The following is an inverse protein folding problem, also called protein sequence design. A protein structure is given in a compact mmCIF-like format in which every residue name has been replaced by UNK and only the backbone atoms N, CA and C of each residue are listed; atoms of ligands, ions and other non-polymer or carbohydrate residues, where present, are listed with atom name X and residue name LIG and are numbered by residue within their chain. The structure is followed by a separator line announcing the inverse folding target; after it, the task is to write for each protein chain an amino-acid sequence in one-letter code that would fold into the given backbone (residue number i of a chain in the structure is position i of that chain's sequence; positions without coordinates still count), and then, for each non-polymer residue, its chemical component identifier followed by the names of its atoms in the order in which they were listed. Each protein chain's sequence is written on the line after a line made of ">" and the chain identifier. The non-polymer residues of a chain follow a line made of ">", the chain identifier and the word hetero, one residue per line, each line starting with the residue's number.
data_IF_090222689843
#
_entry.id   IF_090222689843
#
_cell.length_a   1.000
_cell.length_b   1.000
_cell.length_c   1.000
_cell.angle_alpha   90.00
_cell.angle_beta   90.00
_cell.angle_gamma   90.00
#
_symmetry.space_group_name_H-M   'P 1'
#
loop_
_entity.id
_entity.type
_entity.pdbx_description
1 polymer ?
#
# COMPACT_ATOMS: atom_id res chain seq x y z
N UNK A 1 -2.49 -27.62 -17.64
CA UNK A 1 -2.12 -26.75 -18.60
C UNK A 1 -1.15 -25.11 -18.27
N UNK A 2 0.01 -25.56 -17.94
CA UNK A 2 0.83 -24.60 -18.01
C UNK A 2 0.74 -23.35 -18.97
N UNK A 3 0.06 -22.12 -18.74
CA UNK A 3 0.29 -21.13 -19.23
C UNK A 3 1.60 -20.34 -19.66
N UNK A 4 2.08 -20.22 -20.91
CA UNK A 4 3.39 -19.81 -21.18
C UNK A 4 3.94 -18.64 -20.50
N UNK A 5 4.51 -18.09 -19.80
CA UNK A 5 4.97 -16.88 -18.88
C UNK A 5 5.79 -15.98 -20.19
N UNK A 6 4.52 -14.91 -20.39
CA UNK A 6 5.35 -13.85 -21.66
C UNK A 6 6.25 -13.52 -20.60
N UNK A 7 7.51 -12.83 -21.58
CA UNK A 7 8.30 -11.94 -21.23
C UNK A 7 7.57 -10.56 -20.88
N UNK A 8 8.59 -9.93 -19.86
CA UNK A 8 7.95 -8.43 -19.69
C UNK A 8 8.30 -7.76 -21.01
N UNK A 9 9.01 -7.71 -21.44
CA UNK A 9 8.47 -7.32 -23.27
C UNK A 9 7.87 -7.42 -23.76
N UNK A 10 7.35 -8.64 -23.79
CA UNK A 10 6.21 -9.03 -24.54
C UNK A 10 4.62 -8.62 -24.31
N UNK A 11 4.81 -8.12 -22.50
CA UNK A 11 3.12 -7.96 -22.58
C UNK A 11 3.28 -6.31 -22.39
N UNK A 12 4.59 -5.65 -22.27
CA UNK A 12 4.73 -4.07 -22.85
C UNK A 12 4.14 -3.64 -24.04
N UNK A 13 4.57 -4.70 -24.66
CA UNK A 13 4.05 -4.26 -26.26
C UNK A 13 2.60 -4.73 -26.82
N UNK A 14 1.86 -5.51 -25.68
CA UNK A 14 0.55 -5.60 -25.78
C UNK A 14 -0.09 -4.79 -25.23
N UNK A 15 0.15 -4.13 -24.27
CA UNK A 15 -0.45 -3.19 -23.82
C UNK A 15 -0.53 -1.59 -24.32
N UNK A 16 0.83 -1.69 -25.16
CA UNK A 16 0.93 -0.44 -26.58
C UNK A 16 -0.09 -1.26 -27.48
N UNK A 17 -0.99 -0.06 -27.78
CA UNK A 17 -1.73 -0.77 -29.34
C UNK A 17 -0.95 -0.35 -30.46
N UNK A 18 -0.92 -1.40 -31.13
CA UNK A 18 0.20 -1.13 -31.95
C UNK A 18 -0.26 -0.34 -33.15
N UNK A 19 0.08 0.87 -33.10
CA UNK A 19 0.09 1.77 -33.96
C UNK A 19 0.45 1.30 -36.01
N UNK A 20 1.13 0.45 -35.86
CA UNK A 20 1.42 -0.31 -37.17
C UNK A 20 1.90 -1.19 -37.12
N UNK A 21 1.48 -2.59 -38.09
CA UNK A 21 1.94 -3.30 -38.52
C UNK A 21 3.15 -3.43 -38.84
N UNK A 22 3.86 -2.76 -39.14
CA UNK A 22 5.16 -2.33 -39.69
C UNK A 22 6.05 -1.98 -38.78
N UNK A 23 6.28 -2.10 -37.58
CA UNK A 23 7.08 -2.26 -36.03
C UNK A 23 7.37 -3.18 -35.75
N UNK A 24 5.97 -4.13 -36.38
CA UNK A 24 7.07 -5.83 -35.52
C UNK A 24 7.32 -6.83 -36.54
N UNK A 25 8.84 -6.77 -36.32
CA UNK A 25 9.33 -7.88 -37.54
C UNK A 25 9.57 -8.92 -37.10
N UNK A 26 9.40 -9.04 -35.72
CA UNK A 26 9.50 -10.41 -35.35
C UNK A 26 8.49 -11.47 -35.79
N UNK A 27 8.55 -12.42 -36.11
CA UNK A 27 7.79 -13.51 -36.44
C UNK A 27 6.26 -13.87 -34.47
N UNK A 28 7.25 -14.16 -33.98
CA UNK A 28 6.69 -14.91 -32.66
C UNK A 28 5.91 -13.46 -32.13
N UNK A 29 6.23 -12.56 -31.87
CA UNK A 29 5.38 -11.31 -31.61
C UNK A 29 4.23 -11.06 -32.67
N UNK A 30 3.97 -11.17 -33.61
CA UNK A 30 3.23 -11.22 -34.55
C UNK A 30 1.86 -11.92 -34.46
N UNK A 31 2.24 -13.68 -33.89
CA UNK A 31 1.29 -14.65 -33.57
C UNK A 31 0.84 -14.22 -32.18
N UNK A 32 1.60 -13.53 -31.68
CA UNK A 32 1.09 -13.39 -29.93
C UNK A 32 -0.12 -11.62 -30.38
N UNK A 33 0.34 -10.82 -31.43
CA UNK A 33 -0.91 -9.85 -31.15
C UNK A 33 -1.65 -10.78 -31.79
N UNK A 34 -1.62 -11.52 -32.60
CA UNK A 34 -2.88 -11.82 -33.62
C UNK A 34 -3.94 -12.95 -32.93
N UNK A 35 -3.17 -13.54 -31.48
CA UNK A 35 -3.76 -14.19 -30.84
C UNK A 35 -4.61 -13.36 -29.65
N UNK A 36 -4.16 -12.77 -29.17
CA UNK A 36 -4.43 -11.09 -28.08
C UNK A 36 -5.53 -10.35 -29.21
N UNK A 37 -5.77 -9.98 -30.90
CA UNK A 37 -6.38 -9.78 -31.72
C UNK A 37 -7.99 -10.43 -31.76
N UNK A 38 -7.90 -11.50 -31.46
CA UNK A 38 -8.86 -13.04 -31.04
C UNK A 38 -9.84 -12.20 -30.00
N UNK A 39 -9.43 -11.64 -29.22
CA UNK A 39 -9.59 -11.22 -27.17
C UNK A 39 -11.00 -10.43 -27.59
N UNK A 40 -12.36 -10.95 -27.27
CA UNK A 40 -13.23 -9.53 -27.45
C UNK A 40 -13.25 -8.82 -26.76
N UNK A 41 -12.36 -8.19 -25.96
CA UNK A 41 -11.79 -7.21 -24.95
C UNK A 41 -10.67 -6.29 -25.75
N UNK A 42 -9.78 -7.15 -26.58
CA UNK A 42 -8.58 -6.08 -27.16
C UNK A 42 -9.49 -5.57 -28.43
N UNK A 43 -10.79 -6.43 -28.99
CA UNK A 43 -11.53 -5.77 -30.33
C UNK A 43 -12.18 -4.48 -29.67
N UNK A 44 -12.94 -4.71 -28.76
CA UNK A 44 -13.75 -3.69 -28.17
C UNK A 44 -12.95 -2.47 -28.08
N UNK A 45 -11.31 -2.34 -27.69
CA UNK A 45 -11.01 -1.25 -27.36
C UNK A 45 -10.30 -1.09 -28.57
N UNK A 46 -9.34 -1.77 -29.45
CA UNK A 46 -8.93 -0.82 -30.54
C UNK A 46 -10.22 -0.24 -31.72
N UNK A 47 -11.38 -1.08 -31.25
CA UNK A 47 -12.93 -0.48 -32.03
C UNK A 47 -12.77 0.74 -31.32
N UNK A 48 -13.55 0.80 -29.76
CA UNK A 48 -13.14 2.63 -29.16
C UNK A 48 -12.38 3.28 -29.63
N UNK A 49 -11.14 3.12 -29.84
CA UNK A 49 -9.84 3.97 -29.95
C UNK A 49 -10.26 4.36 -31.00
N UNK A 50 -10.25 3.56 -31.84
CA UNK A 50 -10.62 4.15 -33.61
C UNK A 50 -12.05 5.11 -33.77
N UNK A 51 -12.82 5.24 -33.13
CA UNK A 51 -13.96 5.87 -32.83
C UNK A 51 -13.80 7.28 -31.99
N UNK A 52 -13.24 7.42 -31.04
CA UNK A 52 -12.38 7.96 -30.24
C UNK A 52 -11.49 8.99 -31.84
N UNK A 53 -10.46 8.35 -32.05
CA UNK A 53 -9.71 8.93 -33.32
C UNK A 53 -10.66 9.38 -34.57
N UNK A 54 -11.67 9.03 -34.89
CA UNK A 54 -12.30 9.69 -35.41
C UNK A 54 -13.66 11.11 -35.58
N UNK A 55 -13.79 10.74 -34.77
CA UNK A 55 -14.30 12.02 -33.38
C UNK A 55 -13.74 13.04 -33.38
N UNK A 56 -12.56 13.11 -32.89
CA UNK A 56 -11.81 13.96 -32.77
C UNK A 56 -10.79 14.13 -34.48
N UNK A 57 -11.53 14.11 -35.52
CA UNK A 57 -10.89 14.09 -36.51
C UNK A 57 -12.18 14.63 -37.27
N UNK A 58 -13.77 14.51 -36.89
CA UNK A 58 -14.46 15.06 -36.98
C UNK A 58 -14.61 16.66 -36.56
N UNK A 59 -14.06 17.01 -35.56
CA UNK A 59 -14.11 18.14 -34.78
C UNK A 59 -13.69 19.06 -35.75
N UNK A 60 -14.37 20.28 -36.28
CA UNK A 60 -14.09 21.33 -37.13
C UNK A 60 -12.95 22.13 -36.22
N UNK A 61 -11.49 22.32 -36.77
CA UNK A 61 -10.81 23.01 -35.83
C UNK A 61 -11.24 24.70 -36.48
N UNK A 62 -11.67 25.71 -35.94
CA UNK A 62 -11.75 27.01 -36.15
C UNK A 62 -10.19 27.09 -36.63
N UNK A 63 -10.84 28.20 -37.95
CA UNK A 63 -9.31 28.78 -38.54
C UNK A 63 -8.63 29.70 -37.89
N UNK A 64 -8.55 30.35 -36.93
CA UNK A 64 -8.61 31.10 -35.63
C UNK A 64 -6.97 30.37 -34.85
N UNK A 65 -7.25 28.57 -34.55
CA UNK A 65 -7.06 28.09 -33.72
C UNK A 65 -5.50 27.16 -34.38
N UNK A 66 -5.49 27.34 -36.18
CA UNK A 66 -4.56 26.96 -36.62
C UNK A 66 -3.29 28.17 -36.82
N UNK A 67 -3.55 29.37 -36.45
CA UNK A 67 -2.70 29.99 -36.52
C UNK A 67 -1.87 30.20 -35.21
N UNK A 68 -2.34 29.52 -34.32
CA UNK A 68 -1.58 29.08 -32.81
C UNK A 68 -0.91 27.87 -32.95
N UNK A 69 -1.41 27.19 -33.56
CA UNK A 69 -0.25 26.25 -33.74
C UNK A 69 0.58 26.18 -34.84
N UNK A 70 0.75 27.42 -35.63
CA UNK A 70 1.34 28.02 -36.66
C UNK A 70 3.23 28.46 -35.70
N UNK A 71 4.20 27.10 -35.99
CA UNK A 71 4.93 27.60 -36.41
C UNK A 71 6.09 27.81 -35.25
N UNK A 72 5.93 28.87 -34.63
CA UNK A 72 6.67 29.57 -33.58
C UNK A 72 7.07 28.98 -32.15
N UNK A 73 6.68 27.99 -31.97
CA UNK A 73 5.97 27.51 -30.10
C UNK A 73 6.85 25.93 -30.70
N UNK A 74 6.89 25.48 -31.60
CA UNK A 74 7.56 24.16 -32.19
C UNK A 74 8.38 24.23 -33.32
N UNK A 75 9.26 25.49 -33.42
CA UNK A 75 10.43 25.40 -34.03
C UNK A 75 11.58 24.52 -33.06
N UNK A 76 11.67 23.25 -33.30
CA UNK A 76 12.67 22.37 -33.22
C UNK A 76 13.92 23.18 -33.26
N UNK A 77 14.00 24.26 -32.13
CA UNK A 77 15.39 24.47 -31.62
C UNK A 77 16.44 23.62 -31.92
N UNK A 78 17.10 23.57 -32.55
CA UNK A 78 17.84 22.32 -32.83
C UNK A 78 19.00 22.28 -31.41
N UNK A 79 18.13 22.01 -30.71
CA UNK A 79 18.72 21.66 -28.87
C UNK A 79 19.21 20.08 -29.41
N UNK A 80 20.67 20.42 -29.80
CA UNK A 80 21.37 18.81 -30.36
C UNK A 80 21.43 18.20 -28.64
N UNK A 81 20.49 17.22 -28.50
CA UNK A 81 20.41 16.92 -27.27
C UNK A 81 22.41 15.88 -26.90
N UNK A 82 22.71 15.83 -27.99
CA UNK A 82 24.07 15.26 -27.50
C UNK A 82 25.30 16.11 -27.35
N UNK A 83 25.28 17.59 -27.53
CA UNK A 83 26.22 18.50 -26.50
C UNK A 83 25.59 17.94 -25.12
N UNK A 84 24.19 18.81 -24.50
CA UNK A 84 23.66 18.84 -23.56
C UNK A 84 24.27 17.63 -22.41
N UNK A 85 23.93 16.73 -22.97
CA UNK A 85 23.75 15.23 -22.00
C UNK A 85 25.70 15.04 -22.05
N UNK A 86 26.18 15.55 -22.85
CA UNK A 86 27.72 15.50 -23.03
C UNK A 86 28.76 16.64 -21.67
N UNK A 87 28.22 17.22 -21.11
CA UNK A 87 28.45 17.78 -19.91
C UNK A 87 27.80 17.40 -18.45
N UNK A 88 28.84 16.62 -17.89
CA UNK A 88 28.70 15.98 -16.66
C UNK A 88 27.80 16.84 -15.13
N UNK A 89 28.41 18.07 -15.63
CA UNK A 89 27.38 18.75 -14.63
C UNK A 89 25.79 18.55 -14.92
N UNK A 90 25.77 18.70 -15.92
CA UNK A 90 23.88 19.13 -16.20
C UNK A 90 23.28 17.56 -16.00
N UNK A 91 24.24 16.21 -16.24
CA UNK A 91 23.67 15.04 -15.84
C UNK A 91 23.93 14.54 -14.37
N UNK A 92 24.41 15.14 -13.57
CA UNK A 92 24.61 15.22 -12.63
C UNK A 92 23.49 16.15 -11.74
N UNK A 93 23.24 17.17 -12.05
CA UNK A 93 21.73 17.88 -11.89
C UNK A 93 20.72 16.95 -11.75
N UNK A 94 20.82 16.54 -13.35
CA UNK A 94 19.30 15.29 -13.96
C UNK A 94 18.97 14.57 -12.67
N UNK A 95 19.90 13.43 -12.68
CA UNK A 95 19.78 12.66 -11.37
C UNK A 95 19.69 13.32 -10.33
N UNK A 96 20.09 14.54 -10.08
CA UNK A 96 19.78 14.57 -8.64
C UNK A 96 18.50 15.29 -7.92
N UNK A 97 17.86 15.33 -9.28
CA UNK A 97 16.25 16.27 -9.36
C UNK A 97 15.45 14.45 -9.15
N UNK A 98 15.96 14.16 -9.82
CA UNK A 98 14.95 12.63 -10.44
C UNK A 98 15.11 11.95 -8.53
N UNK A 99 16.33 12.33 -7.99
CA UNK A 99 16.23 11.56 -6.47
C UNK A 99 15.73 12.01 -5.71
N UNK A 100 15.33 13.20 -5.63
CA UNK A 100 14.96 14.46 -4.91
C UNK A 100 13.71 13.86 -5.31
N UNK A 101 12.76 14.53 -6.09
CA UNK A 101 11.97 13.64 -6.61
C UNK A 101 11.03 12.25 -6.00
N UNK A 102 12.22 11.58 -6.49
CA UNK A 102 11.50 10.14 -5.73
C UNK A 102 11.46 10.15 -4.22
N UNK A 103 12.43 11.14 -3.61
CA UNK A 103 12.57 11.03 -2.06
C UNK A 103 11.09 11.79 -1.49
N UNK A 104 10.39 12.89 -2.65
CA UNK A 104 9.40 13.70 -1.93
C UNK A 104 8.17 12.96 -2.55
N UNK A 105 8.34 12.43 -3.08
CA UNK A 105 6.87 11.08 -3.94
C UNK A 105 6.80 10.08 -2.71
N UNK A 106 8.05 9.45 -2.28
CA UNK A 106 7.92 8.51 -1.12
C UNK A 106 8.06 9.08 0.13
N UNK A 107 8.17 10.16 0.77
CA UNK A 107 7.26 10.35 1.86
C UNK A 107 6.08 10.64 1.29
N UNK A 108 5.63 11.51 0.51
CA UNK A 108 4.09 12.00 0.36
C UNK A 108 3.50 10.76 0.35
N UNK A 109 3.43 9.68 -0.17
CA UNK A 109 2.60 8.49 -0.65
C UNK A 109 3.03 7.53 1.04
N UNK A 110 4.19 7.79 1.72
CA UNK A 110 4.09 7.46 3.53
C UNK A 110 3.15 7.85 3.98
N UNK A 111 3.24 9.23 4.14
CA UNK A 111 2.30 10.16 4.87
C UNK A 111 0.94 10.01 4.29
N UNK A 112 0.53 9.62 3.21
CA UNK A 112 -1.06 9.24 3.11
C UNK A 112 -1.62 8.25 3.62
N UNK A 113 -0.45 7.14 4.03
CA UNK A 113 -0.99 5.66 5.09
C UNK A 113 -0.80 6.23 6.44
N UNK A 114 -0.29 7.41 6.99
CA UNK A 114 -0.14 7.17 8.46
C UNK A 114 -1.55 7.48 8.93
N UNK A 115 -1.75 7.00 9.68
CA UNK A 115 -2.75 7.98 11.00
C UNK A 115 -2.21 7.49 12.07
N UNK A 116 -3.38 8.26 13.09
CA UNK A 116 -2.94 8.65 14.46
C UNK A 116 -2.47 7.12 15.64
N UNK A 117 -1.59 6.98 15.66
CA UNK A 117 -1.00 5.94 16.46
C UNK A 117 -0.10 5.15 15.20
N UNK A 118 -0.22 5.16 14.27
CA UNK A 118 0.39 4.31 13.48
C UNK A 118 2.03 3.80 13.09
N UNK A 119 2.67 5.17 14.09
CA UNK A 119 4.15 5.39 14.26
C UNK A 119 4.41 4.25 15.63
N UNK A 120 3.42 3.98 16.76
CA UNK A 120 3.57 3.24 17.82
C UNK A 120 3.25 1.68 17.34
N UNK A 121 2.23 1.64 16.00
CA UNK A 121 2.08 0.19 15.83
C UNK A 121 2.96 -0.73 14.56
N UNK A 122 3.88 0.19 14.29
CA UNK A 122 4.97 0.12 13.28
C UNK A 122 6.10 -0.30 14.37
N UNK A 123 6.46 0.29 15.82
CA UNK A 123 7.29 0.10 16.46
C UNK A 123 6.88 -1.01 17.63
N UNK A 124 5.83 -1.55 17.88
CA UNK A 124 5.07 -3.31 17.78
C UNK A 124 5.02 -4.13 17.15
N UNK A 125 4.72 -3.62 15.76
CA UNK A 125 5.43 -5.03 14.88
C UNK A 125 6.88 -5.19 15.02
N UNK A 126 7.75 -4.59 15.23
CA UNK A 126 9.20 -5.01 15.53
C UNK A 126 9.46 -5.37 16.67
N UNK A 127 8.48 -4.90 17.68
CA UNK A 127 8.62 -6.01 19.05
C UNK A 127 8.39 -7.20 19.00
N UNK A 128 6.82 -7.03 17.82
CA UNK A 128 6.31 -8.87 17.55
C UNK A 128 7.55 -10.06 16.81
N UNK A 129 8.19 -9.30 16.66
CA UNK A 129 9.44 -9.89 15.32
C UNK A 129 10.52 -10.08 16.64
N UNK A 130 10.92 -9.35 17.61
CA UNK A 130 11.85 -9.66 18.58
C UNK A 130 11.27 -10.55 19.89
N UNK A 131 9.79 -10.59 19.63
CA UNK A 131 9.61 -11.33 21.58
C UNK A 131 10.11 -12.77 21.26
N UNK A 132 10.48 -13.20 22.55
CA UNK A 132 10.78 -14.83 22.87
C UNK A 132 9.65 -15.23 23.57
N UNK A 133 8.94 -16.05 23.77
CA UNK A 133 7.68 -17.21 24.47
C UNK A 133 7.67 -16.61 25.75
N UNK A 134 9.22 -17.26 26.02
CA UNK A 134 9.97 -16.81 27.67
C UNK A 134 9.57 -15.82 28.36
N UNK A 135 9.22 -14.20 27.56
CA UNK A 135 8.47 -13.13 28.00
C UNK A 135 7.75 -13.05 28.95
N UNK A 136 6.67 -13.98 28.16
CA UNK A 136 5.06 -14.40 28.25
C UNK A 136 4.49 -14.96 29.32
N UNK A 137 3.50 -14.52 29.94
CA UNK A 137 3.24 -15.20 31.03
C UNK A 137 2.33 -16.13 30.53
N UNK A 138 2.51 -17.90 30.87
CA UNK A 138 1.27 -18.39 29.95
C UNK A 138 0.15 -18.27 30.58
N UNK A 139 -0.90 -18.29 29.64
CA UNK A 139 -2.45 -18.17 29.87
C UNK A 139 -3.20 -18.84 28.62
N UNK A 140 -3.93 -19.87 29.40
CA UNK A 140 -4.81 -20.73 29.01
C UNK A 140 -6.10 -20.39 28.78
N UNK A 141 -6.27 -19.48 28.01
CA UNK A 141 -7.93 -18.60 28.35
C UNK A 141 -8.38 -18.15 27.25
N UNK A 142 -9.59 -17.84 26.46
CA UNK A 142 -9.70 -17.00 25.16
C UNK A 142 -9.38 -15.81 24.94
N UNK A 143 -9.21 -14.75 24.48
CA UNK A 143 -8.69 -13.38 24.19
C UNK A 143 -9.25 -12.66 24.35
N UNK A 144 -10.67 -12.44 24.91
CA UNK A 144 -12.06 -11.57 24.99
C UNK A 144 -11.49 -12.03 26.41
N UNK A 145 -11.50 -12.81 27.17
CA UNK A 145 -11.32 -12.93 28.78
C UNK A 145 -10.17 -11.96 29.09
N UNK A 146 -9.25 -11.60 28.69
CA UNK A 146 -7.70 -11.54 29.18
C UNK A 146 -8.24 -9.72 29.52
N UNK A 147 -9.28 -9.17 29.44
CA UNK A 147 -9.47 -7.57 29.75
C UNK A 147 -9.83 -7.30 31.45
N UNK A 148 -10.58 -8.81 31.87
CA UNK A 148 -10.73 -8.06 32.87
C UNK A 148 -9.38 -8.50 33.89
N UNK A 149 -8.46 -9.24 33.27
CA UNK A 149 -7.17 -9.92 34.03
C UNK A 149 -6.17 -8.53 33.60
N UNK A 150 -6.28 -8.03 32.40
CA UNK A 150 -5.22 -6.83 32.22
C UNK A 150 -5.81 -5.53 33.67
N UNK A 151 -7.58 -5.90 33.35
CA UNK A 151 -7.69 -4.29 34.33
C UNK A 151 -7.45 -5.10 36.14
N UNK A 152 -7.98 -6.13 36.65
CA UNK A 152 -7.42 -6.67 37.79
C UNK A 152 -5.71 -6.42 38.11
N UNK A 153 -5.55 -6.79 37.27
CA UNK A 153 -3.83 -7.19 37.77
C UNK A 153 -2.83 -5.63 37.33
N UNK A 154 -3.31 -5.15 36.33
CA UNK A 154 -2.70 -3.88 35.43
C UNK A 154 -3.12 -2.46 35.79
N UNK A 155 -4.67 -2.38 36.41
CA UNK A 155 -5.72 -1.54 36.48
C UNK A 155 -5.38 -0.92 34.79
N UNK A 156 -5.81 -1.51 33.87
CA UNK A 156 -6.16 -1.43 32.19
C UNK A 156 -7.38 -1.43 32.20
N UNK A 157 -7.83 0.28 31.63
CA UNK A 157 -9.26 -0.10 31.47
C UNK A 157 -9.93 0.15 29.89
N UNK A 158 -11.03 -0.52 29.20
CA UNK A 158 -10.53 -0.59 28.10
C UNK A 158 -9.75 -1.35 26.77
N UNK A 159 -8.88 -2.24 27.86
CA UNK A 159 -7.93 -2.99 27.28
C UNK A 159 -8.77 -4.21 26.36
N UNK A 160 -10.08 -4.30 25.64
CA UNK A 160 -10.54 -4.75 25.29
C UNK A 160 -10.31 -5.75 23.78
N UNK A 161 -10.35 -7.00 23.94
CA UNK A 161 -10.17 -7.77 22.74
C UNK A 161 -11.65 -7.37 21.78
N UNK A 162 -11.58 -7.28 20.30
CA UNK A 162 -12.38 -6.99 19.80
C UNK A 162 -13.36 -8.21 19.34
N UNK A 163 -14.44 -8.29 19.58
CA UNK A 163 -15.11 -9.31 18.95
C UNK A 163 -14.84 -10.75 18.36
N UNK A 164 -14.51 -10.20 17.00
CA UNK A 164 -13.77 -10.79 16.06
C UNK A 164 -12.63 -11.77 16.51
N UNK A 165 -12.08 -11.39 17.67
CA UNK A 165 -10.83 -11.89 17.61
C UNK A 165 -11.08 -12.27 19.38
N UNK A 166 -11.80 -12.41 19.73
CA UNK A 166 -12.17 -12.76 21.57
C UNK A 166 -12.16 -14.15 21.33
N UNK A 167 -12.74 -14.88 20.48
CA UNK A 167 -12.76 -16.35 20.27
C UNK A 167 -11.54 -17.14 20.10
N UNK A 168 -10.30 -16.52 20.41
CA UNK A 168 -8.77 -17.15 19.63
C UNK A 168 -8.20 -17.51 21.07
N UNK A 169 -7.49 -18.79 20.73
CA UNK A 169 -6.86 -19.48 22.06
C UNK A 169 -5.81 -18.37 22.87
N UNK A 170 -5.34 -18.47 23.45
CA UNK A 170 -4.11 -17.16 23.92
C UNK A 170 -3.24 -18.97 24.35
N UNK A 171 -1.51 -18.29 24.31
CA UNK A 171 -0.96 -18.96 24.56
C UNK A 171 0.01 -18.13 25.73
N UNK A 172 -0.45 -17.44 25.45
CA UNK A 172 0.29 -16.01 26.91
C UNK A 172 0.08 -14.54 26.55
N UNK A 173 0.10 -14.33 27.55
CA UNK A 173 0.25 -12.56 27.50
C UNK A 173 1.23 -11.61 28.02
N UNK A 174 1.83 -10.21 28.40
CA UNK A 174 2.46 -9.26 29.20
C UNK A 174 1.86 -8.39 29.13
N UNK A 175 2.16 -7.25 29.78
CA UNK A 175 2.01 -6.11 29.64
C UNK A 175 3.54 -5.39 30.10
N UNK A 176 3.91 -4.48 29.35
CA UNK A 176 5.16 -3.69 29.39
C UNK A 176 5.31 -2.06 29.21
N UNK A 177 5.93 -1.43 29.18
CA UNK A 177 5.87 0.13 29.10
C UNK A 177 6.51 -0.11 27.82
N UNK A 178 5.96 1.18 26.76
CA UNK A 178 6.91 1.89 25.72
C UNK A 178 7.89 2.57 25.89
N UNK A 179 8.58 3.48 25.31
CA UNK A 179 9.62 4.04 25.69
C UNK A 179 8.52 5.76 26.12
N UNK A 180 7.14 6.14 25.54
CA UNK A 180 7.10 6.99 26.35
C UNK A 180 6.23 6.74 27.97
N UNK A 181 6.84 5.80 28.21
CA UNK A 181 5.62 5.15 29.43
C UNK A 181 4.09 4.95 29.34
N UNK A 182 3.70 4.46 28.15
CA UNK A 182 2.68 3.73 28.17
C UNK A 182 2.44 2.73 28.09
N UNK A 183 1.12 1.70 28.97
CA UNK A 183 1.54 0.97 29.11
C UNK A 183 0.35 -0.15 28.10
N UNK A 184 1.01 -1.54 27.33
CA UNK A 184 0.82 -1.97 26.02
C UNK A 184 0.96 -3.37 26.44
N UNK A 185 -0.21 -3.91 26.33
CA UNK A 185 -0.68 -5.51 26.85
C UNK A 185 -0.38 -5.99 25.36
N UNK A 186 0.34 -7.45 25.53
CA UNK A 186 0.33 -8.42 24.52
C UNK A 186 0.06 -9.20 24.54
N UNK A 187 -0.81 -10.25 23.54
CA UNK A 187 -1.15 -11.97 23.76
C UNK A 187 -0.89 -12.51 22.56
N UNK A 188 -0.19 -13.77 22.77
CA UNK A 188 0.07 -14.46 22.12
C UNK A 188 -1.48 -15.41 21.25
N UNK A 189 -1.29 -15.73 20.03
CA UNK A 189 -2.44 -16.73 20.01
C UNK A 189 -1.98 -17.58 19.41
N UNK A 190 -2.64 -18.86 19.17
CA UNK A 190 -2.61 -20.26 18.91
C UNK A 190 -2.18 -19.97 17.81
N UNK A 191 -3.15 -19.51 17.03
CA UNK A 191 -3.78 -19.53 15.70
C UNK A 191 -2.30 -18.81 14.31
N UNK A 192 -1.53 -19.08 13.88
CA UNK A 192 -1.06 -18.90 12.52
C UNK A 192 0.03 -17.96 13.68
N UNK A 193 0.57 -18.46 14.69
CA UNK A 193 0.95 -17.60 15.62
C UNK A 193 0.64 -16.00 15.44
N UNK A 194 -0.31 -15.64 15.92
CA UNK A 194 -0.98 -14.02 15.47
C UNK A 194 -0.17 -13.34 17.18
N UNK A 195 -0.50 -12.23 16.93
CA UNK A 195 0.14 -11.62 18.47
C UNK A 195 -0.90 -10.48 18.40
N UNK A 196 -1.61 -10.11 18.83
CA UNK A 196 -2.50 -8.93 19.25
C UNK A 196 -1.64 -8.13 20.58
N UNK A 197 -2.10 -6.80 20.01
CA UNK A 197 -1.04 -5.48 20.55
C UNK A 197 -2.69 -4.88 21.04
N UNK A 198 -2.46 -4.05 22.70
CA UNK A 198 -3.29 -3.11 23.14
C UNK A 198 -2.63 -1.80 23.87
N UNK A 199 -2.85 -0.72 22.94
CA UNK A 199 -1.82 0.11 23.26
C UNK A 199 -3.24 1.72 23.31
N UNK A 200 -2.59 2.50 24.28
CA UNK A 200 -3.71 3.64 24.53
C UNK A 200 -3.94 4.81 22.95
N UNK A 201 -4.69 5.28 22.13
CA UNK A 201 -4.80 5.71 21.17
C UNK A 201 -3.64 7.16 21.45
N UNK A 202 -3.69 7.34 20.24
CA UNK A 202 -2.86 8.98 19.94
C UNK A 202 -3.74 10.02 20.64
N UNK A 203 -3.35 10.83 21.06
CA UNK A 203 -3.97 12.26 21.67
C UNK A 203 -2.95 13.45 20.67
N UNK A 204 -4.30 14.47 20.80
CA UNK A 204 -3.54 15.46 20.36
C UNK A 204 -2.83 16.69 21.39
N UNK A 205 -1.45 16.88 21.31
CA UNK A 205 -0.69 17.41 22.21
C UNK A 205 -1.20 19.08 22.65
N UNK A 206 -1.98 19.65 21.92
CA UNK A 206 -2.83 20.82 22.21
C UNK A 206 -3.88 20.80 23.08
N UNK A 207 -4.77 20.00 22.62
CA UNK A 207 -5.89 20.09 22.92
C UNK A 207 -6.14 18.34 24.23
N UNK A 208 -4.90 17.89 24.00
CA UNK A 208 -5.39 16.51 25.34
C UNK A 208 -6.47 15.36 24.36
N UNK A 209 -7.02 15.63 23.25
CA UNK A 209 -8.33 15.15 22.87
C UNK A 209 -7.65 13.86 22.16
N UNK A 210 -8.07 12.91 22.42
CA UNK A 210 -8.41 11.36 21.47
C UNK A 210 -7.78 11.71 20.05
N UNK A 211 -7.67 11.32 19.14
CA UNK A 211 -7.23 11.24 17.83
C UNK A 211 -7.52 9.89 17.36
N UNK A 212 -8.43 9.98 16.39
CA UNK A 212 -9.88 9.24 16.65
C UNK A 212 -9.35 8.56 14.94
N UNK A 213 -9.06 7.50 14.07
CA UNK A 213 -9.25 6.91 12.78
C UNK A 213 -10.64 6.17 12.94
N UNK A 214 -11.07 6.12 11.70
CA UNK A 214 -12.28 4.82 11.12
C UNK A 214 -11.71 3.73 10.62
N UNK A 215 -12.47 2.82 11.04
CA UNK A 215 -12.39 1.48 10.69
C UNK A 215 -11.08 0.65 10.79
N UNK A 216 -10.72 -0.50 9.42
CA UNK A 216 -9.48 -1.07 10.07
C UNK A 216 -8.76 -0.63 9.24
N UNK A 217 -7.10 0.19 9.51
CA UNK A 217 -6.10 0.08 9.47
C UNK A 217 -5.13 -0.45 9.04
N UNK A 218 -4.14 -0.54 7.77
CA UNK A 218 -2.81 -1.91 7.97
C UNK A 218 -1.52 -0.86 8.32
N UNK A 219 -0.88 -1.75 8.80
CA UNK A 219 0.54 -0.74 9.11
C UNK A 219 1.40 -1.94 8.51
N UNK A 220 2.87 -1.77 8.65
CA UNK A 220 3.29 -2.63 7.23
C UNK A 220 5.01 -2.47 8.37
N UNK A 221 5.54 -3.72 9.11
CA UNK A 221 7.68 -3.56 8.89
C UNK A 221 7.94 -5.05 8.88
N UNK A 222 8.79 -4.59 8.02
CA UNK A 222 9.53 -5.61 7.35
C UNK A 222 9.05 -6.99 6.94
N UNK A 223 8.94 -7.84 8.00
CA UNK A 223 8.02 -9.39 7.00
C UNK A 223 6.84 -9.41 8.58
N UNK A 224 6.19 -8.42 8.84
CA UNK A 224 5.45 -8.66 9.73
C UNK A 224 3.97 -7.46 9.31
N UNK A 225 2.95 -7.75 9.35
CA UNK A 225 1.81 -7.04 9.11
C UNK A 225 0.72 -6.76 10.37
N UNK A 226 0.40 -5.51 10.48
CA UNK A 226 -0.89 -5.43 11.31
C UNK A 226 -2.19 -4.85 11.05
N UNK A 227 -3.26 -5.20 11.27
CA UNK A 227 -4.62 -4.47 11.24
C UNK A 227 -4.56 -3.77 12.50
N UNK A 228 -4.95 -2.82 12.25
CA UNK A 228 -5.01 -1.75 13.54
C UNK A 228 -6.47 -1.31 13.40
N UNK A 229 -7.37 -1.33 14.57
CA UNK A 229 -8.41 -0.34 14.53
C UNK A 229 -8.42 0.56 16.14
N UNK A 230 -9.54 1.36 16.45
CA UNK A 230 -9.53 2.09 17.68
C UNK A 230 -11.15 2.02 18.19
N UNK A 231 -10.90 1.43 19.26
CA UNK A 231 -12.27 1.44 20.06
C UNK A 231 -12.36 2.36 21.21
N UNK A 232 -12.88 3.35 21.98
CA UNK A 232 -13.34 3.54 23.48
C UNK A 232 -11.20 4.30 23.99
N UNK A 233 -10.95 4.68 23.43
CA UNK A 233 -9.67 5.43 23.37
C UNK A 233 -8.55 4.20 23.56
N UNK A 234 -8.76 3.50 23.21
CA UNK A 234 -7.28 2.10 22.98
C UNK A 234 -7.15 1.60 21.74
N UNK A 235 -6.17 1.77 20.94
CA UNK A 235 -5.67 0.79 19.70
C UNK A 235 -6.10 -0.29 20.01
N UNK A 236 -6.56 -1.19 19.08
CA UNK A 236 -6.46 -2.72 18.75
C UNK A 236 -5.74 -3.21 17.54
N UNK A 237 -4.06 -3.85 18.12
CA UNK A 237 -3.86 -4.42 16.44
C UNK A 237 -3.64 -6.03 16.57
N UNK A 238 -3.92 -6.44 15.20
CA UNK A 238 -3.84 -7.97 15.32
C UNK A 238 -2.35 -7.91 14.63
N UNK A 239 -1.41 -8.37 14.45
CA UNK A 239 0.04 -8.72 13.81
C UNK A 239 0.05 -10.32 13.40
N UNK A 240 0.91 -10.45 12.57
CA UNK A 240 0.78 -11.88 11.79
C UNK A 240 2.12 -11.28 10.92
N UNK A 241 2.93 -12.27 10.96
CA UNK A 241 4.11 -12.44 9.74
C UNK A 241 3.71 -12.92 8.70
N UNK A 242 3.58 -11.89 7.57
CA UNK A 242 3.02 -12.45 6.42
C UNK A 242 2.34 -11.09 5.38
N UNK A 243 1.84 -11.59 4.78
CA UNK A 243 1.16 -10.78 3.61
C UNK A 243 0.04 -10.01 4.35
N UNK A 244 -0.61 -8.85 3.73
CA UNK A 244 -2.10 -8.50 4.22
C UNK A 244 -3.16 -9.56 3.58
N UNK A 245 -3.00 -9.97 2.83
CA UNK A 245 -4.42 -11.06 2.03
C UNK A 245 -4.03 -12.20 3.27
N UNK A 246 -2.78 -12.60 4.40
CA UNK A 246 -3.31 -13.70 5.18
C UNK A 246 -3.64 -13.15 6.33
N UNK A 247 -4.00 -11.42 6.53
CA UNK A 247 -4.69 -11.30 7.87
C UNK A 247 -6.30 -10.62 7.21
N UNK A 248 -6.65 -10.41 6.06
CA UNK A 248 -7.77 -10.27 5.32
C UNK A 248 -9.05 -11.04 6.18
N UNK A 249 -8.91 -12.37 5.99
CA UNK A 249 -9.81 -13.04 6.59
C UNK A 249 -10.23 -12.81 7.88
N UNK A 250 -9.55 -12.60 9.03
CA UNK A 250 -9.64 -12.46 10.26
C UNK A 250 -10.35 -11.01 10.15
N UNK A 251 -10.52 -9.78 9.32
CA UNK A 251 -10.78 -8.55 9.89
C UNK A 251 -12.34 -8.37 8.86
N UNK A 252 -12.81 -8.03 9.71
CA UNK A 252 -14.40 -7.54 8.93
C UNK A 252 -14.23 -6.61 8.11
N UNK A 253 -15.13 -7.01 6.67
CA UNK A 253 -14.88 -6.35 6.16
C UNK A 253 -16.13 -5.25 6.73
N UNK A 254 -15.66 -3.70 6.90
CA UNK A 254 -16.36 -2.50 7.34
C UNK A 254 -18.09 -2.50 5.96
N UNK A 255 -19.01 -3.03 6.24
CA UNK A 255 -19.90 -2.27 5.86
C UNK A 255 -19.49 -0.51 5.75
N UNK A 256 -19.41 -0.26 4.04
CA UNK A 256 -19.33 1.18 3.71
C UNK A 256 -20.77 1.72 3.53
#
# INVERSE_FOLDING_TARGET
>A
MKTPRLSRRRRDLLNCAPTSEERVRDRPMRAVIFRAGKSSEFVNQQNFDRAVAELVRAIPIPPETAEWFSTDLISPSKWTWKKTVRNPAVLAIGIALVVIAGVLVFQFVARLNDFPGSATARKLLAIAGSTRSVLLYPVNADAGTLSDLFFMKHGLEHYDVPPEFADFRTIGCRVFDDDESRRIAQIWVAEKRMQFFLFPAERDVKTGAVLKFPGWRYVHQENWIGAVTQHNGVCFMAALRGREKDLTPYIPKTKQ
#
